data_IF_041073350659
#
_entry.id   IF_041073350659
#
_cell.length_a   1.000
_cell.length_b   1.000
_cell.length_c   1.000
_cell.angle_alpha   90.00
_cell.angle_beta   90.00
_cell.angle_gamma   90.00
#
_symmetry.space_group_name_H-M   'P 1'
#
loop_
_entity.id
_entity.type
_entity.pdbx_description
1 polymer ?
#
# COMPACT_ATOMS: atom_id res chain seq x y z
N UNK A 1 5.48 20.91 -12.05
CA UNK A 1 5.58 21.64 -13.50
C UNK A 1 6.11 20.85 -14.46
N UNK A 2 7.38 19.97 -14.35
CA UNK A 2 7.57 19.39 -15.44
C UNK A 2 7.03 18.46 -16.33
N UNK A 3 6.11 17.69 -15.56
CA UNK A 3 4.93 17.33 -16.30
C UNK A 3 3.52 17.63 -17.17
N UNK A 4 3.39 18.74 -17.08
CA UNK A 4 2.39 19.60 -17.56
C UNK A 4 3.20 19.97 -19.06
N UNK A 5 4.62 20.45 -19.65
CA UNK A 5 4.93 20.68 -20.91
C UNK A 5 4.97 19.43 -21.83
N UNK A 6 4.87 18.29 -21.26
CA UNK A 6 5.13 16.86 -22.24
C UNK A 6 3.77 16.72 -23.17
N UNK A 7 2.61 16.99 -22.11
CA UNK A 7 1.15 16.77 -22.78
C UNK A 7 0.66 17.67 -23.81
N UNK A 8 1.33 18.48 -24.26
CA UNK A 8 1.05 19.70 -25.48
C UNK A 8 1.81 19.46 -26.11
N UNK A 9 2.96 18.53 -26.40
CA UNK A 9 3.90 18.59 -27.71
C UNK A 9 2.82 16.84 -28.57
N UNK A 10 2.21 17.31 -29.53
CA UNK A 10 1.59 16.30 -30.38
C UNK A 10 2.27 15.75 -31.40
N UNK A 11 3.55 15.48 -31.24
CA UNK A 11 4.50 14.26 -31.85
C UNK A 11 4.06 13.19 -31.26
N UNK A 12 3.64 11.93 -32.28
CA UNK A 12 3.72 10.33 -32.52
C UNK A 12 4.95 10.10 -32.57
N UNK A 13 5.54 10.25 -31.20
CA UNK A 13 6.73 8.87 -30.81
C UNK A 13 6.66 7.95 -30.44
N UNK A 14 6.77 6.80 -31.11
CA UNK A 14 6.78 5.13 -30.85
C UNK A 14 6.80 5.18 -29.33
N UNK A 15 6.95 5.73 -28.06
CA UNK A 15 7.51 5.91 -26.90
C UNK A 15 6.75 6.16 -25.72
N UNK A 16 5.80 5.73 -24.96
CA UNK A 16 5.10 6.41 -23.62
C UNK A 16 5.84 7.50 -23.13
N UNK A 17 5.10 8.23 -22.94
CA UNK A 17 5.22 9.79 -22.65
C UNK A 17 5.75 9.52 -21.62
N UNK A 18 5.67 8.77 -20.85
CA UNK A 18 6.10 8.36 -19.34
C UNK A 18 7.71 8.07 -19.02
N UNK A 19 7.76 7.24 -20.25
CA UNK A 19 8.65 6.39 -20.23
C UNK A 19 10.39 7.20 -20.62
N UNK A 20 9.95 8.17 -21.45
CA UNK A 20 10.49 9.44 -22.27
C UNK A 20 10.98 10.18 -20.74
N UNK A 21 9.87 10.59 -19.76
CA UNK A 21 10.29 11.54 -18.68
C UNK A 21 10.79 10.70 -17.69
N UNK A 22 10.53 9.05 -17.36
CA UNK A 22 11.40 8.55 -16.61
C UNK A 22 12.76 8.65 -16.88
N UNK A 23 13.24 8.29 -18.61
CA UNK A 23 14.66 7.76 -18.72
C UNK A 23 14.97 9.64 -18.62
N UNK A 24 14.86 10.54 -18.78
CA UNK A 24 15.43 11.90 -18.40
C UNK A 24 15.66 12.31 -16.89
N UNK A 25 14.85 11.92 -15.99
CA UNK A 25 15.06 12.04 -14.60
C UNK A 25 15.70 10.44 -13.98
N UNK A 26 15.63 9.69 -14.66
CA UNK A 26 16.27 8.30 -14.37
C UNK A 26 15.68 7.72 -12.97
N UNK A 27 14.46 7.38 -13.20
CA UNK A 27 13.63 6.98 -12.77
C UNK A 27 12.31 6.15 -13.57
N UNK A 28 12.10 4.94 -13.19
CA UNK A 28 11.10 4.20 -14.24
C UNK A 28 9.41 5.26 -13.93
N UNK A 29 8.96 4.28 -15.56
CA UNK A 29 7.36 5.24 -16.00
C UNK A 29 6.39 5.06 -14.87
N UNK A 30 6.87 3.72 -13.61
CA UNK A 30 5.89 3.74 -13.05
C UNK A 30 6.21 4.55 -11.69
N UNK A 31 7.55 5.02 -11.35
CA UNK A 31 7.58 6.36 -10.59
C UNK A 31 7.34 7.45 -10.93
N UNK A 32 7.38 7.93 -12.39
CA UNK A 32 7.00 8.75 -12.53
C UNK A 32 4.98 8.93 -12.80
N UNK A 33 4.60 7.85 -13.41
CA UNK A 33 2.39 7.77 -12.69
C UNK A 33 2.54 8.20 -11.81
N UNK A 34 3.30 7.78 -10.48
CA UNK A 34 2.76 7.89 -8.77
C UNK A 34 2.96 9.44 -8.73
N UNK A 35 4.08 10.29 -9.12
CA UNK A 35 4.38 11.44 -8.89
C UNK A 35 3.01 12.25 -9.76
N UNK A 36 2.51 11.80 -10.58
CA UNK A 36 1.07 12.44 -11.54
C UNK A 36 0.42 12.36 -10.25
N UNK A 37 -0.02 10.86 -9.80
CA UNK A 37 -1.41 11.00 -8.87
C UNK A 37 -1.14 11.73 -7.94
N UNK A 38 0.17 11.70 -6.99
CA UNK A 38 0.56 12.49 -5.83
C UNK A 38 -0.21 14.49 -6.30
N UNK A 39 0.31 14.47 -7.43
CA UNK A 39 -0.05 16.25 -7.57
C UNK A 39 -1.50 16.66 -7.39
N UNK A 40 -2.44 15.52 -7.17
CA UNK A 40 -3.77 15.64 -7.39
C UNK A 40 -4.23 15.69 -5.43
N UNK A 41 -3.49 15.45 -4.91
CA UNK A 41 -3.37 15.34 -3.29
C UNK A 41 -3.51 17.46 -2.96
N UNK A 42 -4.29 17.13 -1.74
CA UNK A 42 -4.16 18.73 -1.26
C UNK A 42 -2.48 18.66 -0.93
N UNK A 43 -2.57 20.48 -0.97
CA UNK A 43 -0.91 20.78 -0.20
C UNK A 43 -0.57 19.93 1.34
N UNK A 44 -2.02 19.95 1.94
CA UNK A 44 -1.17 19.55 3.58
C UNK A 44 -1.13 18.47 3.70
N UNK A 45 -1.81 17.06 2.46
CA UNK A 45 -1.37 15.86 2.95
C UNK A 45 -0.05 15.44 1.48
N UNK A 46 0.16 16.34 0.66
CA UNK A 46 1.40 16.46 -0.01
C UNK A 46 2.36 16.18 0.97
N UNK A 47 2.31 17.63 1.57
CA UNK A 47 3.46 18.04 2.72
C UNK A 47 3.67 17.32 3.64
N UNK A 48 2.18 16.01 4.13
CA UNK A 48 2.67 14.85 4.83
C UNK A 48 3.82 13.56 4.28
N UNK A 49 3.20 13.64 2.72
CA UNK A 49 4.13 12.89 2.06
C UNK A 49 5.51 12.92 1.82
N UNK A 50 5.71 14.61 1.93
CA UNK A 50 7.28 14.76 1.71
C UNK A 50 8.01 14.82 3.10
N UNK A 51 6.74 14.71 4.17
CA UNK A 51 7.72 15.05 5.45
C UNK A 51 7.71 12.88 5.75
N UNK A 52 7.25 12.33 4.98
CA UNK A 52 7.25 10.62 5.13
C UNK A 52 6.67 10.34 6.29
N UNK A 53 5.24 11.24 6.74
CA UNK A 53 3.84 10.62 7.19
C UNK A 53 3.37 9.64 7.37
N UNK A 54 3.06 9.82 5.37
CA UNK A 54 2.29 9.47 5.12
C UNK A 54 3.31 8.68 3.56
N UNK A 55 3.20 7.04 3.55
CA UNK A 55 3.79 6.24 2.30
C UNK A 55 3.42 7.14 0.75
N UNK A 56 4.43 6.95 -0.48
CA UNK A 56 3.84 7.50 -1.58
C UNK A 56 3.02 6.72 -2.18
N UNK A 57 2.83 5.26 -1.70
CA UNK A 57 1.43 4.33 -2.45
C UNK A 57 0.57 4.61 -1.66
N UNK A 58 0.45 4.91 -0.23
CA UNK A 58 -0.96 5.61 0.36
C UNK A 58 -1.47 6.44 -0.25
N UNK A 59 -0.63 7.84 -0.56
CA UNK A 59 -0.61 8.99 -1.17
C UNK A 59 -1.33 8.57 -2.36
N UNK A 60 -0.79 7.84 -3.09
CA UNK A 60 -1.10 7.78 -4.43
C UNK A 60 -2.87 7.59 -3.92
N UNK A 61 -3.31 6.44 -3.03
CA UNK A 61 -4.65 5.99 -3.22
C UNK A 61 -5.29 7.28 -2.56
N UNK A 62 -5.10 8.17 -1.56
CA UNK A 62 -5.81 9.16 -1.47
C UNK A 62 -5.95 10.39 -2.40
N UNK A 63 -4.61 10.28 -3.46
CA UNK A 63 -5.43 11.09 -4.19
C UNK A 63 -6.48 10.92 -5.14
N UNK A 64 -6.60 9.70 -5.07
CA UNK A 64 -8.20 9.70 -6.01
C UNK A 64 -9.57 9.79 -4.97
N UNK A 65 -9.37 10.52 -3.47
CA UNK A 65 -10.77 11.10 -3.02
C UNK A 65 -10.81 12.89 -3.50
N UNK A 66 -12.18 13.34 -3.09
CA UNK A 66 -12.35 14.23 -3.64
C UNK A 66 -11.91 15.20 -2.52
N UNK A 67 -11.58 16.97 -2.90
CA UNK A 67 -11.17 17.80 -2.09
C UNK A 67 -11.57 17.59 -0.37
N UNK A 68 -13.35 17.54 -0.13
CA UNK A 68 -13.81 17.24 1.20
C UNK A 68 -13.13 15.82 1.70
N UNK A 69 -12.91 15.07 1.16
CA UNK A 69 -12.27 13.62 1.31
C UNK A 69 -11.01 13.32 1.98
N UNK A 70 -10.40 14.72 1.03
CA UNK A 70 -9.08 14.72 1.72
C UNK A 70 -8.83 15.37 2.93
N UNK A 71 -9.77 16.55 3.29
CA UNK A 71 -9.44 17.44 4.05
C UNK A 71 -10.15 16.41 5.40
N UNK A 72 -11.21 15.68 5.73
CA UNK A 72 -11.47 14.59 6.17
C UNK A 72 -10.63 13.51 6.78
N UNK A 73 -9.84 12.85 5.63
CA UNK A 73 -8.82 12.51 6.03
C UNK A 73 -7.49 13.00 6.94
N UNK A 74 -7.13 14.06 6.29
CA UNK A 74 -6.02 15.07 6.98
C UNK A 74 -6.45 15.65 8.47
N UNK A 75 -7.65 15.84 8.60
CA UNK A 75 -7.82 16.07 10.09
C UNK A 75 -7.91 14.84 10.96
N UNK A 76 -8.32 14.17 10.46
CA UNK A 76 -8.21 12.53 11.55
C UNK A 76 -6.82 11.94 11.84
N UNK A 77 -5.38 12.22 10.55
CA UNK A 77 -4.40 12.01 11.00
C UNK A 77 -4.24 12.89 11.70
N UNK A 78 -3.96 14.63 11.43
CA UNK A 78 -3.42 15.32 12.49
C UNK A 78 -4.28 15.35 13.95
N UNK A 79 -5.63 15.09 14.46
CA UNK A 79 -6.03 14.85 15.50
C UNK A 79 -5.52 13.64 16.29
N UNK A 80 -5.50 12.33 15.36
CA UNK A 80 -5.03 11.51 15.94
C UNK A 80 -3.27 10.49 16.09
N UNK A 81 -2.50 11.42 14.89
CA UNK A 81 -1.08 11.12 15.01
C UNK A 81 -1.02 9.52 14.39
N UNK A 82 -2.35 9.13 14.01
CA UNK A 82 -2.21 7.27 13.35
C UNK A 82 -1.23 7.39 11.75
N UNK A 83 -0.40 6.60 11.86
CA UNK A 83 0.19 5.91 10.52
C UNK A 83 -0.63 5.35 9.94
N UNK A 84 -1.46 6.00 8.43
CA UNK A 84 -2.08 5.48 7.58
C UNK A 84 -1.29 3.96 7.08
N UNK A 85 -2.17 2.60 6.82
CA UNK A 85 -1.58 1.61 6.39
C UNK A 85 -1.96 1.67 5.06
N UNK A 86 -1.29 1.13 3.73
CA UNK A 86 -1.90 0.69 2.38
C UNK A 86 -3.14 -0.01 2.49
N UNK A 87 -3.15 -0.92 3.21
CA UNK A 87 -5.29 -1.44 3.25
C UNK A 87 -6.56 -0.42 3.66
N UNK A 88 -5.93 0.56 4.79
CA UNK A 88 -6.70 1.86 5.16
C UNK A 88 -6.55 2.52 4.09
N UNK A 89 -5.24 3.17 3.14
CA UNK A 89 -5.97 3.82 2.27
C UNK A 89 -6.68 3.70 1.31
N UNK A 90 -6.41 2.31 0.55
CA UNK A 90 -7.34 1.45 -0.41
C UNK A 90 -8.76 1.64 -0.20
N UNK A 91 -8.98 1.03 1.49
CA UNK A 91 -10.35 1.28 1.78
C UNK A 91 -10.94 2.50 1.29
N UNK A 92 -10.25 3.37 2.21
CA UNK A 92 -10.76 4.94 2.33
C UNK A 92 -11.12 5.32 0.59
N UNK A 93 -10.31 5.19 -0.34
CA UNK A 93 -10.32 5.35 -2.00
C UNK A 93 -11.52 4.54 -2.41
N UNK A 94 -11.48 3.46 -1.86
CA UNK A 94 -13.24 2.53 -2.13
C UNK A 94 -14.11 2.86 -1.71
N UNK A 95 -14.72 3.25 -0.56
CA UNK A 95 -15.74 4.08 -0.31
C UNK A 95 -15.70 5.03 -0.81
N UNK A 96 -14.82 6.09 -1.27
CA UNK A 96 -14.59 7.74 -1.63
C UNK A 96 -15.14 7.43 -2.89
N UNK A 97 -15.16 6.30 -3.81
CA UNK A 97 -15.38 6.39 -5.19
C UNK A 97 -16.73 5.94 -5.09
N UNK A 98 -17.90 5.28 -4.33
CA UNK A 98 -18.92 5.05 -4.01
C UNK A 98 -19.93 6.09 -3.41
N UNK A 99 -19.11 7.10 -3.22
CA UNK A 99 -19.68 8.64 -2.34
C UNK A 99 -20.36 8.12 -1.24
N UNK A 100 -19.96 6.67 -0.58
CA UNK A 100 -20.45 6.67 0.64
C UNK A 100 -19.48 7.28 1.84
N UNK A 101 -18.31 7.72 1.68
CA UNK A 101 -16.85 7.90 2.43
C UNK A 101 -17.83 9.40 2.98
N UNK A 102 -17.38 9.19 5.33
CA UNK A 102 -17.96 10.13 5.95
C UNK A 102 -16.90 10.50 6.51
N UNK A 103 -16.92 11.41 7.02
CA UNK A 103 -15.91 12.30 8.33
C UNK A 103 -15.59 11.07 9.48
N UNK A 104 -17.35 9.66 10.42
CA UNK A 104 -17.18 9.29 10.93
C UNK A 104 -16.80 8.20 10.21
N UNK A 105 -16.64 7.12 9.03
CA UNK A 105 -16.35 6.14 8.62
C UNK A 105 -14.96 6.85 8.08
N UNK A 106 -13.96 7.77 8.11
CA UNK A 106 -12.98 7.77 7.59
C UNK A 106 -12.33 7.60 9.23
N UNK A 107 -12.51 8.34 10.21
CA UNK A 107 -12.38 7.90 11.83
C UNK A 107 -12.23 6.70 11.94
N UNK A 108 -13.37 5.68 11.83
CA UNK A 108 -13.43 4.59 12.23
C UNK A 108 -12.29 3.83 11.29
N UNK A 109 -12.10 4.20 10.23
CA UNK A 109 -11.32 3.01 9.44
C UNK A 109 -9.69 3.27 9.71
N UNK A 110 -9.18 4.86 10.26
CA UNK A 110 -8.39 5.13 10.58
C UNK A 110 -8.14 4.89 12.25
N UNK A 111 -8.62 5.19 12.88
CA UNK A 111 -8.74 4.39 14.47
C UNK A 111 -8.63 2.40 14.85
N UNK A 112 -9.37 2.05 13.85
CA UNK A 112 -9.56 0.81 13.50
C UNK A 112 -8.42 0.51 14.24
N UNK A 113 -8.26 -1.39 15.26
CA UNK A 113 -6.83 -1.94 15.67
C UNK A 113 -6.18 -2.62 13.92
N UNK A 114 -5.01 -2.63 14.10
CA UNK A 114 -4.61 -3.17 12.90
C UNK A 114 -4.47 -4.19 13.32
N UNK A 115 -4.81 -5.12 12.11
CA UNK A 115 -4.09 -6.75 12.50
C UNK A 115 -3.14 -7.28 12.70
N UNK A 116 -3.22 -7.78 14.07
CA UNK A 116 -1.57 -8.06 14.27
C UNK A 116 -1.18 -9.22 13.30
N UNK A 117 -0.32 -8.97 12.37
CA UNK A 117 0.08 -9.69 11.01
C UNK A 117 1.42 -10.34 11.60
N UNK A 118 0.80 -11.64 12.64
CA UNK A 118 2.33 -12.29 12.58
C UNK A 118 3.10 -13.37 11.43
N UNK A 119 3.88 -12.44 11.14
CA UNK A 119 4.81 -12.94 10.21
C UNK A 119 5.42 -14.00 10.67
N UNK A 120 5.67 -15.19 10.08
CA UNK A 120 6.87 -16.38 10.72
C UNK A 120 8.13 -16.55 10.06
N UNK A 121 8.93 -16.54 9.86
CA UNK A 121 9.37 -16.81 8.80
C UNK A 121 10.42 -17.63 9.18
N UNK A 122 10.89 -18.63 8.57
CA UNK A 122 11.48 -19.77 9.38
C UNK A 122 13.01 -20.13 7.66
N UNK A 123 14.06 -19.79 8.24
CA UNK A 123 15.20 -19.39 7.49
C UNK A 123 15.26 -21.54 6.96
N UNK A 124 15.34 -21.40 5.25
CA UNK A 124 15.86 -22.81 4.14
C UNK A 124 16.97 -23.73 5.51
N UNK A 125 18.00 -23.15 5.79
CA UNK A 125 19.12 -23.85 6.35
C UNK A 125 18.60 -24.57 7.62
N UNK A 126 17.87 -24.17 8.14
CA UNK A 126 17.37 -24.38 9.76
C UNK A 126 16.27 -25.48 9.59
N UNK A 127 15.66 -25.74 8.76
CA UNK A 127 14.59 -26.14 7.79
C UNK A 127 14.86 -27.84 7.13
N UNK A 128 15.76 -27.66 6.12
CA UNK A 128 16.07 -28.11 5.68
C UNK A 128 16.48 -29.45 5.97
N UNK A 129 17.67 -29.81 7.29
CA UNK A 129 17.79 -30.81 7.99
C UNK A 129 17.13 -31.36 8.30
N UNK A 130 15.96 -31.05 8.49
CA UNK A 130 14.49 -32.20 8.84
C UNK A 130 13.56 -32.88 7.28
N UNK A 131 13.76 -32.48 6.21
CA UNK A 131 13.34 -33.11 5.41
C UNK A 131 14.34 -33.43 4.10
N UNK A 132 14.14 -35.15 3.54
CA UNK A 132 14.66 -34.95 2.20
C UNK A 132 15.12 -33.70 1.38
N UNK A 133 16.05 -34.26 0.18
CA UNK A 133 16.83 -33.02 -0.11
C UNK A 133 15.76 -32.71 -1.33
N UNK A 134 15.20 -34.18 -1.81
CA UNK A 134 14.60 -34.32 -3.20
C UNK A 134 12.59 -33.17 -2.73
N UNK A 135 12.54 -33.07 -1.40
CA UNK A 135 11.14 -32.11 -1.28
C UNK A 135 10.85 -30.84 -2.17
N UNK A 136 10.06 -30.71 -2.05
CA UNK A 136 9.74 -29.12 -3.19
C UNK A 136 9.12 -28.46 -1.70
N UNK A 137 9.36 -27.14 -1.63
CA UNK A 137 8.45 -26.14 -0.72
C UNK A 137 7.48 -26.76 -0.53
N UNK A 138 6.47 -27.09 -1.33
CA UNK A 138 5.09 -27.31 -0.95
C UNK A 138 4.73 -28.43 -0.22
N UNK A 139 6.05 -29.75 -0.39
CA UNK A 139 5.56 -30.76 0.32
C UNK A 139 5.76 -30.51 1.64
N UNK A 140 6.98 -29.55 2.14
CA UNK A 140 7.47 -28.91 3.00
C UNK A 140 6.37 -28.35 3.91
N UNK A 141 5.78 -27.60 3.18
CA UNK A 141 4.83 -26.65 3.88
C UNK A 141 3.23 -27.54 4.46
N UNK A 142 3.30 -28.25 3.61
CA UNK A 142 1.86 -29.54 3.87
C UNK A 142 2.86 -30.14 5.44
N UNK A 143 3.53 -30.75 5.53
CA UNK A 143 3.67 -31.60 6.27
C UNK A 143 4.04 -30.12 7.57
N UNK A 144 4.23 -29.03 7.03
CA UNK A 144 4.59 -28.03 8.53
C UNK A 144 2.67 -27.91 8.91
N UNK A 145 2.01 -27.44 8.01
CA UNK A 145 0.24 -27.69 8.37
C UNK A 145 0.11 -28.55 9.10
N UNK A 146 0.07 -29.86 8.85
CA UNK A 146 -0.02 -30.82 9.18
C UNK A 146 0.19 -31.09 10.54
N UNK A 147 1.50 -31.00 10.90
CA UNK A 147 2.40 -30.75 12.08
C UNK A 147 1.56 -29.97 13.30
N UNK A 148 1.09 -28.57 12.31
CA UNK A 148 0.40 -27.33 13.49
C UNK A 148 -1.07 -28.05 13.73
N UNK A 149 -1.40 -28.54 12.32
CA UNK A 149 -3.42 -28.98 13.05
C UNK A 149 -3.01 -30.20 14.21
N UNK A 150 -1.99 -31.20 14.42
CA UNK A 150 -1.96 -32.04 14.99
C UNK A 150 -1.67 -31.52 16.43
N UNK A 151 -0.85 -30.49 16.21
CA UNK A 151 -0.62 -29.69 17.87
C UNK A 151 -1.44 -28.59 18.24
N UNK A 152 -2.37 -27.97 17.46
CA UNK A 152 -3.69 -27.58 17.93
C UNK A 152 -4.89 -28.19 18.29
N UNK A 153 -4.82 -29.22 17.84
CA UNK A 153 -5.48 -30.11 18.48
C UNK A 153 -5.29 -31.05 19.74
N UNK A 154 -4.28 -31.33 19.87
CA UNK A 154 -3.95 -31.72 21.11
C UNK A 154 -3.89 -30.65 22.67
N UNK A 155 -3.58 -29.53 21.49
CA UNK A 155 -3.63 -28.16 22.76
C UNK A 155 -5.10 -27.53 22.92
N UNK A 156 -6.06 -27.85 22.17
CA UNK A 156 -7.57 -27.17 22.63
C UNK A 156 -8.12 -28.43 23.23
N UNK A 157 -8.25 -28.92 23.62
CA UNK A 157 -8.25 -30.37 24.93
C UNK A 157 -8.40 -29.43 26.31
N UNK A 158 -7.34 -28.37 26.49
CA UNK A 158 -6.71 -28.16 28.05
C UNK A 158 -7.47 -26.19 28.24
#
# INVERSE_FOLDING_TARGET
>A
MKYEAVKHQGKKGKGNSLDEVGETAGESAKTVQRYIYLAHLSDALLDMVDKKKIGIVQGVELSFLTEQQQEWVQVVLEETGVIISTVQASRLKEYGKSDELTLPMVRLILTEPKPIERKVTIKADKISRYFPADYSNEQIENVIYQLLDEWNSSNSEK
#
